data_IF_425053714641
#
_entry.id   IF_425053714641
#
_cell.length_a   1.000
_cell.length_b   1.000
_cell.length_c   1.000
_cell.angle_alpha   90.00
_cell.angle_beta   90.00
_cell.angle_gamma   90.00
#
_symmetry.space_group_name_H-M   'P 1'
#
loop_
_entity.id
_entity.type
_entity.pdbx_description
1 polymer ?
#
# COMPACT_ATOMS: atom_id res chain seq x y z
N UNK A 1 -7.20 -4.17 14.20
CA UNK A 1 -6.55 -5.47 13.68
C UNK A 1 -6.54 -4.92 12.54
N UNK A 2 -5.79 -5.52 11.69
CA UNK A 2 -4.98 -5.42 10.11
C UNK A 2 -5.75 -6.69 9.48
N UNK A 3 -7.10 -6.20 8.89
CA UNK A 3 -6.98 -7.07 7.47
C UNK A 3 -6.01 -7.15 6.50
N UNK A 4 -5.69 -8.37 6.36
CA UNK A 4 -4.27 -8.65 5.62
C UNK A 4 -4.88 -8.09 4.02
N UNK A 5 -5.82 -8.44 3.57
CA UNK A 5 -6.70 -8.45 2.37
C UNK A 5 -6.81 -6.87 1.81
N UNK A 6 -6.69 -5.83 2.49
CA UNK A 6 -6.53 -4.16 2.52
C UNK A 6 -5.76 -3.90 2.05
N UNK A 7 -4.82 -4.61 2.29
CA UNK A 7 -3.30 -4.28 1.99
C UNK A 7 -2.85 -4.00 0.66
N UNK A 8 -3.49 -5.01 -0.26
CA UNK A 8 -3.67 -4.69 -1.71
C UNK A 8 -4.45 -3.47 -2.61
N UNK A 9 -5.38 -3.81 -1.90
CA UNK A 9 -6.37 -2.74 -2.11
C UNK A 9 -6.12 -1.10 -2.06
N UNK A 10 -5.70 -0.76 -0.86
CA UNK A 10 -5.00 0.63 -0.74
C UNK A 10 -3.87 0.71 -1.22
N UNK A 11 -3.10 -0.33 -1.47
CA UNK A 11 -2.04 -0.15 -2.64
C UNK A 11 -2.09 0.15 -4.17
N UNK A 12 -3.69 -0.26 -4.26
CA UNK A 12 -4.34 0.18 -5.42
C UNK A 12 -4.57 1.53 -5.85
N UNK A 13 -5.12 1.69 -4.91
CA UNK A 13 -5.72 3.16 -4.48
C UNK A 13 -5.09 4.44 -4.49
N UNK A 14 -3.79 3.99 -3.63
CA UNK A 14 -2.27 4.98 -3.63
C UNK A 14 -1.78 4.97 -4.92
N UNK A 15 -1.45 3.95 -5.73
CA UNK A 15 -1.07 3.78 -7.16
C UNK A 15 -1.63 4.49 -8.23
N UNK A 16 -3.49 4.39 -7.82
CA UNK A 16 -4.05 5.31 -8.93
C UNK A 16 -4.64 6.85 -8.46
N UNK A 17 -3.50 7.21 -7.44
CA UNK A 17 -3.33 8.47 -7.13
C UNK A 17 -4.94 8.80 -6.15
N UNK A 18 -5.66 7.76 -5.72
CA UNK A 18 -7.13 8.03 -5.76
C UNK A 18 -6.73 8.36 -4.07
N UNK A 19 -5.79 8.13 -3.34
CA UNK A 19 -5.33 8.34 -1.91
C UNK A 19 -3.89 8.74 -1.35
N UNK A 20 -3.42 9.12 -0.54
CA UNK A 20 -2.12 9.36 -0.11
C UNK A 20 -1.99 8.40 0.74
N UNK A 21 -0.55 7.98 1.16
CA UNK A 21 -0.30 6.41 2.42
C UNK A 21 -0.71 7.70 3.33
N UNK A 22 -0.44 8.97 4.09
CA UNK A 22 -0.49 9.51 5.30
C UNK A 22 -2.44 9.81 5.15
N UNK A 23 -2.99 9.48 4.38
CA UNK A 23 -4.31 9.45 4.49
C UNK A 23 -5.03 8.22 4.93
N UNK A 24 -4.25 7.25 4.69
CA UNK A 24 -4.74 5.69 5.24
C UNK A 24 -5.04 5.61 6.46
N UNK A 25 -5.70 4.60 6.98
CA UNK A 25 -5.95 4.66 8.31
C UNK A 25 -4.04 3.74 8.82
N UNK A 26 -3.82 4.77 9.92
CA UNK A 26 -2.38 4.39 10.39
C UNK A 26 -1.73 3.17 10.49
N UNK A 27 -2.81 2.10 10.31
CA UNK A 27 -2.39 0.52 10.83
C UNK A 27 -2.31 0.00 9.48
N UNK A 28 -2.46 0.82 8.20
CA UNK A 28 -2.02 0.33 6.67
C UNK A 28 -1.00 1.06 6.22
N UNK A 29 -0.84 2.22 6.49
CA UNK A 29 0.50 3.22 6.41
C UNK A 29 1.49 2.76 5.60
N UNK A 30 2.42 1.66 6.86
CA UNK A 30 3.63 0.92 6.96
C UNK A 30 3.38 -0.34 6.19
N UNK A 31 2.54 -0.70 6.13
CA UNK A 31 2.24 -2.45 5.52
C UNK A 31 1.54 -2.18 3.87
N UNK A 32 1.02 -1.19 3.54
CA UNK A 32 1.20 -0.63 2.34
C UNK A 32 2.16 -0.01 1.83
N UNK A 33 3.05 1.01 2.53
CA UNK A 33 4.38 1.17 1.68
C UNK A 33 5.45 0.29 1.55
N UNK A 34 5.68 -0.80 2.69
CA UNK A 34 6.19 -1.79 2.03
C UNK A 34 6.26 -3.08 1.25
N UNK A 35 4.64 -3.15 1.02
CA UNK A 35 3.87 -3.66 -0.03
C UNK A 35 4.31 -3.28 -1.30
N UNK A 36 4.23 -1.79 -1.80
CA UNK A 36 4.56 -1.23 -2.46
C UNK A 36 5.69 -1.01 -2.98
N UNK A 37 6.61 -0.94 -2.40
CA UNK A 37 8.55 -1.16 -2.10
C UNK A 37 8.79 -2.41 -3.15
N UNK A 38 8.21 -3.83 -2.05
CA UNK A 38 8.00 -4.58 -3.15
C UNK A 38 7.74 -4.76 -4.23
N UNK A 39 6.54 -4.36 -4.49
CA UNK A 39 6.53 -4.47 -6.17
C UNK A 39 6.88 -3.72 -7.04
N UNK A 40 7.87 -2.87 -6.56
CA UNK A 40 8.80 -2.10 -7.28
C UNK A 40 10.32 -2.90 -7.90
N UNK A 41 10.58 -3.41 -6.16
CA UNK A 41 11.91 -4.05 -6.60
C UNK A 41 11.34 -5.71 -7.24
N UNK A 42 10.45 -6.29 -7.51
CA UNK A 42 9.79 -7.22 -8.54
C UNK A 42 10.30 -6.84 -9.84
N UNK A 43 9.37 -5.59 -10.36
CA UNK A 43 9.18 -5.38 -11.58
C UNK A 43 10.37 -4.50 -11.98
N UNK A 44 12.01 -4.29 -11.19
CA UNK A 44 12.75 -4.13 -11.62
C UNK A 44 14.09 -5.05 -11.56
N UNK A 45 13.32 -6.43 -11.21
CA UNK A 45 14.24 -7.27 -11.53
C UNK A 45 14.28 -8.22 -12.68
#
# INVERSE_FOLDING_TARGET
>A
MVLKYMIPIYAFLVKAGSREIENLPEQYQLPVAEYLAALVEELEK
#
